data_IF_201395018129
#
_entry.id   IF_201395018129
#
_cell.length_a   1.000
_cell.length_b   1.000
_cell.length_c   1.000
_cell.angle_alpha   90.00
_cell.angle_beta   90.00
_cell.angle_gamma   90.00
#
_symmetry.space_group_name_H-M   'P 1'
#
loop_
_entity.id
_entity.type
_entity.pdbx_description
1 polymer ?
#
# COMPACT_ATOMS: atom_id res chain seq x y z
N UNK A 1 1.78 2.06 -1.75
CA UNK A 1 3.16 1.86 -1.65
C UNK A 1 3.19 0.35 -2.98
N UNK A 2 1.94 -0.49 -2.81
CA UNK A 2 1.67 -1.49 -3.65
C UNK A 2 1.72 -1.16 -5.42
N UNK A 3 1.04 -0.22 -5.35
CA UNK A 3 0.51 0.50 -6.54
C UNK A 3 2.48 1.17 -6.89
N UNK A 4 2.48 1.98 -5.68
CA UNK A 4 3.84 2.82 -6.01
C UNK A 4 4.87 1.97 -6.79
N UNK A 5 5.04 0.76 -6.43
CA UNK A 5 6.11 -0.37 -6.71
C UNK A 5 5.52 -0.98 -7.68
N UNK A 6 4.35 -1.00 -8.61
CA UNK A 6 3.86 -1.45 -9.73
C UNK A 6 4.14 -0.19 -10.75
N UNK A 7 4.32 1.36 -10.33
CA UNK A 7 3.97 2.37 -11.08
C UNK A 7 2.90 2.45 -11.54
N UNK A 8 1.14 1.50 -10.86
CA UNK A 8 -0.26 1.59 -11.03
C UNK A 8 -0.39 3.09 -10.80
N UNK A 9 -0.76 3.70 -12.03
CA UNK A 9 -1.36 4.56 -12.51
C UNK A 9 -3.07 4.94 -11.58
N UNK A 10 -3.81 4.30 -11.86
CA UNK A 10 -4.94 4.28 -11.72
C UNK A 10 -5.30 4.00 -9.92
N UNK A 11 -4.38 2.93 -9.65
CA UNK A 11 -4.21 2.47 -8.16
C UNK A 11 -3.87 2.94 -7.31
N UNK A 12 -3.31 4.08 -8.17
CA UNK A 12 -2.14 5.27 -6.90
C UNK A 12 -3.48 6.45 -6.99
N UNK A 13 -3.75 6.68 -7.65
CA UNK A 13 -5.07 7.68 -7.74
C UNK A 13 -6.60 7.83 -7.24
N UNK A 14 -6.71 6.28 -7.00
CA UNK A 14 -7.87 5.26 -6.13
C UNK A 14 -7.12 5.80 -4.53
N UNK A 15 -6.26 5.03 -4.33
CA UNK A 15 -5.56 4.92 -3.14
C UNK A 15 -5.43 6.30 -2.53
N UNK A 16 -5.12 7.65 -3.22
CA UNK A 16 -4.69 8.95 -3.05
C UNK A 16 -6.14 9.09 -2.53
N UNK A 17 -7.24 9.69 -3.31
CA UNK A 17 -8.68 9.73 -2.49
C UNK A 17 -9.33 8.98 -1.08
N UNK A 18 -9.26 7.62 -1.03
CA UNK A 18 -9.27 7.15 0.20
C UNK A 18 -8.62 7.64 1.41
N UNK A 19 -6.93 7.41 1.16
CA UNK A 19 -6.08 8.05 2.12
C UNK A 19 -6.03 9.73 2.41
N UNK A 20 -6.38 9.91 1.85
CA UNK A 20 -7.11 11.90 1.65
C UNK A 20 -8.25 11.77 2.64
N UNK A 21 -9.18 11.07 2.77
CA UNK A 21 -10.44 10.95 3.33
C UNK A 21 -10.63 10.29 4.35
N UNK A 22 -9.81 9.43 4.73
CA UNK A 22 -8.72 8.80 5.81
C UNK A 22 -8.21 10.16 6.53
N UNK A 23 -7.95 10.87 6.47
CA UNK A 23 -7.25 12.40 6.95
C UNK A 23 -5.69 12.00 7.28
N UNK A 24 -5.13 11.16 6.04
CA UNK A 24 -3.72 10.94 6.21
C UNK A 24 -2.97 12.38 5.97
N UNK A 25 -1.90 12.85 6.36
CA UNK A 25 -1.39 13.66 6.17
C UNK A 25 -0.76 13.35 4.65
N UNK A 26 -1.23 14.93 3.88
CA UNK A 26 -0.75 15.45 2.07
C UNK A 26 0.72 14.66 2.06
N UNK A 27 1.71 14.96 2.92
CA UNK A 27 3.22 14.41 2.72
C UNK A 27 3.73 12.67 2.94
N UNK A 28 2.34 12.92 3.86
CA UNK A 28 2.77 11.24 4.43
C UNK A 28 2.46 10.54 2.77
N UNK A 29 1.13 10.94 2.60
CA UNK A 29 0.66 9.93 0.75
C UNK A 29 1.46 10.53 -0.38
N UNK A 30 2.26 11.50 -0.01
CA UNK A 30 3.23 11.61 -1.31
C UNK A 30 4.28 10.80 -1.59
N UNK A 31 4.98 10.62 -0.12
CA UNK A 31 6.04 9.90 -0.08
C UNK A 31 5.81 8.94 -0.48
N UNK A 32 4.59 7.93 0.10
CA UNK A 32 4.48 6.53 0.07
C UNK A 32 4.07 6.65 -1.71
N UNK A 33 3.44 6.94 -2.00
CA UNK A 33 3.19 6.99 -3.52
C UNK A 33 4.69 7.23 -4.31
N UNK A 34 5.45 8.21 -4.15
CA UNK A 34 7.01 8.26 -4.32
C UNK A 34 7.79 7.21 -4.28
N UNK A 35 6.79 5.75 -3.51
CA UNK A 35 7.56 4.54 -2.58
C UNK A 35 8.84 4.87 -2.29
N UNK A 36 8.28 5.72 -1.23
CA UNK A 36 9.42 6.17 -0.34
C UNK A 36 8.74 5.74 1.52
N UNK A 37 9.38 5.89 2.44
CA UNK A 37 9.35 5.59 3.46
C UNK A 37 8.65 6.55 4.37
N UNK A 38 7.79 7.16 5.23
CA UNK A 38 7.48 8.36 6.05
C UNK A 38 8.14 8.22 7.27
N UNK A 39 8.98 9.49 7.59
CA UNK A 39 9.80 9.24 8.85
C UNK A 39 8.59 9.35 9.94
N UNK A 40 7.67 9.70 10.12
CA UNK A 40 6.61 9.94 11.13
C UNK A 40 5.69 9.15 10.91
N UNK A 41 5.56 7.61 10.48
CA UNK A 41 4.74 6.80 11.09
C UNK A 41 4.20 6.12 12.52
N UNK A 42 3.73 6.38 12.60
CA UNK A 42 3.07 5.32 14.32
C UNK A 42 3.87 4.29 14.20
N UNK A 43 3.89 3.48 15.32
CA UNK A 43 4.58 1.95 15.22
C UNK A 43 3.57 1.29 14.34
N UNK A 44 2.08 1.46 14.47
CA UNK A 44 1.34 0.30 13.86
C UNK A 44 1.30 0.75 12.37
N UNK A 45 1.68 1.71 12.10
CA UNK A 45 1.29 1.88 10.06
C UNK A 45 2.85 2.01 9.81
N UNK A 46 4.06 1.89 10.72
CA UNK A 46 5.20 1.29 10.23
C UNK A 46 4.99 -0.36 10.23
N UNK A 47 4.56 -0.89 10.98
CA UNK A 47 4.53 -2.01 10.90
C UNK A 47 3.87 -2.71 9.25
N UNK A 48 2.76 -2.28 9.24
CA UNK A 48 2.01 -2.43 7.93
C UNK A 48 2.90 -2.55 6.90
N UNK A 49 3.27 -0.83 6.35
CA UNK A 49 4.46 -0.47 5.32
C UNK A 49 5.82 -1.68 5.98
N UNK A 50 5.66 -2.21 6.94
CA UNK A 50 7.05 -2.85 6.65
C UNK A 50 6.35 -4.68 5.92
N UNK A 51 5.52 -4.92 6.16
CA UNK A 51 4.65 -6.21 5.42
C UNK A 51 4.70 -5.63 4.27
N UNK A 52 4.29 -4.74 3.77
CA UNK A 52 4.12 -4.44 2.42
C UNK A 52 5.26 -4.48 1.57
N UNK A 53 6.08 -3.77 2.12
CA UNK A 53 7.23 -3.30 1.29
C UNK A 53 8.11 -5.05 1.34
N UNK A 54 8.39 -5.52 2.40
CA UNK A 54 8.85 -6.74 1.90
C UNK A 54 8.27 -7.97 0.66
N UNK A 55 7.06 -7.55 0.97
CA UNK A 55 5.87 -8.77 0.41
C UNK A 55 5.51 -8.38 -1.06
N UNK A 56 5.47 -7.34 -1.55
CA UNK A 56 5.76 -6.36 -2.78
C UNK A 56 6.46 -6.65 -3.63
N UNK A 57 7.80 -7.29 -3.37
CA UNK A 57 9.08 -7.68 -4.38
C UNK A 57 9.01 -9.34 -4.55
N UNK A 58 7.64 -9.94 -4.44
CA UNK A 58 7.93 -10.98 -4.05
C UNK A 58 8.41 -12.12 -3.36
N UNK A 59 9.42 -11.92 -2.02
CA UNK A 59 10.31 -12.01 -1.25
C UNK A 59 9.52 -12.75 -0.78
N UNK A 60 10.39 -14.03 0.33
CA UNK A 60 9.98 -14.02 1.84
C UNK A 60 9.80 -13.15 2.64
N UNK A 61 8.67 -13.30 3.51
CA UNK A 61 8.35 -12.15 4.41
C UNK A 61 9.43 -12.42 5.93
N UNK A 62 10.73 -11.59 6.23
CA UNK A 62 11.07 -12.02 7.25
C UNK A 62 10.71 -12.04 8.40
N UNK A 63 11.03 -13.10 9.35
CA UNK A 63 10.41 -13.57 10.56
C UNK A 63 10.08 -12.63 11.70
N UNK A 64 11.11 -11.24 11.97
CA UNK A 64 10.98 -10.14 12.63
C UNK A 64 9.83 -9.25 11.89
N UNK A 65 9.71 -9.12 10.92
CA UNK A 65 8.27 -8.39 10.02
C UNK A 65 6.79 -9.43 10.82
N UNK A 66 7.38 -10.30 10.35
CA UNK A 66 6.11 -11.26 10.82
C UNK A 66 5.80 -11.25 12.29
N UNK A 67 6.24 -11.81 13.02
CA UNK A 67 6.52 -11.38 14.73
C UNK A 67 6.40 -10.01 14.41
N UNK A 68 6.90 -9.10 14.34
CA UNK A 68 6.27 -7.53 15.03
C UNK A 68 4.64 -7.23 14.04
N UNK A 69 4.23 -7.80 12.73
CA UNK A 69 3.39 -7.76 12.62
C UNK A 69 1.73 -8.31 13.59
N UNK A 70 2.60 -9.75 13.65
CA UNK A 70 1.18 -10.45 14.70
C UNK A 70 1.12 -9.59 16.11
N UNK A 71 2.11 -9.18 16.29
CA UNK A 71 2.30 -8.51 18.04
C UNK A 71 1.66 -7.56 17.85
N UNK A 72 1.62 -6.49 16.65
CA UNK A 72 0.87 -5.20 16.69
C UNK A 72 -0.74 -5.54 16.15
N UNK A 73 -1.22 -6.52 15.15
CA UNK A 73 -2.48 -6.37 14.41
C UNK A 73 -2.82 -7.76 14.99
N UNK A 74 -2.49 -8.90 15.82
CA UNK A 74 -2.95 -10.21 15.81
C UNK A 74 -2.49 -10.84 14.85
N UNK A 75 -3.00 -12.31 14.74
CA UNK A 75 -2.94 -13.43 13.66
C UNK A 75 -3.59 -12.69 12.41
N UNK A 76 -4.67 -12.76 12.87
CA UNK A 76 -5.75 -12.53 11.56
C UNK A 76 -5.33 -11.21 10.91
N UNK A 77 -4.85 -10.17 11.38
CA UNK A 77 -4.63 -8.84 10.94
C UNK A 77 -3.37 -8.83 10.32
N UNK A 78 -2.60 -9.71 10.68
CA UNK A 78 -1.37 -9.90 10.21
C UNK A 78 -1.05 -10.64 8.55
N UNK A 79 -2.21 -11.91 8.69
CA UNK A 79 -3.02 -12.32 7.58
C UNK A 79 -3.22 -11.27 6.60
N UNK A 80 -4.65 -10.58 6.75
CA UNK A 80 -5.08 -9.88 6.07
C UNK A 80 -3.76 -8.44 5.45
N UNK A 81 -3.04 -7.99 6.08
CA UNK A 81 -1.78 -7.71 5.62
C UNK A 81 -1.24 -8.41 4.39
N UNK A 82 -0.82 -9.44 4.58
CA UNK A 82 -0.31 -10.47 3.44
C UNK A 82 -1.85 -10.37 2.03
N UNK A 83 -2.75 -10.78 2.61
CA UNK A 83 -3.56 -10.90 1.76
C UNK A 83 -3.76 -9.86 0.58
N UNK A 84 -3.87 -8.59 1.43
CA UNK A 84 -3.91 -7.11 0.99
C UNK A 84 -3.00 -6.69 -0.05
N UNK A 85 -2.10 -6.97 -0.04
CA UNK A 85 -0.57 -7.34 -0.52
C UNK A 85 -0.30 -7.64 -1.73
N UNK A 86 -1.02 -8.93 -1.99
CA UNK A 86 -1.17 -9.64 -2.84
C UNK A 86 -2.17 -9.46 -3.77
N UNK A 87 -2.91 -9.24 -3.06
CA UNK A 87 -4.41 -8.75 -4.04
C UNK A 87 -4.19 -7.84 -4.80
N UNK A 88 -3.67 -6.45 -4.26
CA UNK A 88 -3.22 -5.13 -4.63
C UNK A 88 -2.21 -5.08 -5.71
N UNK A 89 -1.43 -6.36 -5.67
CA UNK A 89 -0.28 -6.21 -6.20
C UNK A 89 -0.96 -7.16 -7.82
N UNK A 90 -2.10 -7.98 -7.67
CA UNK A 90 -2.49 -8.90 -8.93
C UNK A 90 -3.28 -7.57 -9.35
N UNK A 91 -3.69 -6.89 -8.54
CA UNK A 91 -4.74 -5.63 -9.48
C UNK A 91 -4.24 -4.72 -9.84
N UNK A 92 -2.96 -4.38 -9.55
CA UNK A 92 -1.90 -3.41 -10.12
C UNK A 92 -1.49 -4.14 -11.23
N UNK A 93 -1.12 -5.27 -11.50
CA UNK A 93 -0.96 -6.16 -13.00
C UNK A 93 -1.63 -5.77 -13.82
N UNK A 94 -3.16 -6.03 -13.41
CA UNK A 94 -4.07 -5.89 -14.16
C UNK A 94 -4.12 -4.58 -14.60
N UNK A 95 -4.32 -3.76 -13.77
CA UNK A 95 -4.99 -2.09 -14.26
C UNK A 95 -3.37 -1.56 -15.40
N UNK A 96 -2.48 -1.96 -14.86
CA UNK A 96 -1.58 -1.73 -15.74
C UNK A 96 -1.54 -2.52 -17.16
N UNK A 97 -1.86 -3.60 -16.86
CA UNK A 97 -2.07 -4.75 -18.18
C UNK A 97 -3.38 -4.25 -19.54
N UNK A 98 -4.29 -3.38 -18.50
CA UNK A 98 -5.28 -2.69 -19.72
C UNK A 98 -5.07 -1.38 -19.84
N UNK A 99 -3.54 -0.54 -19.36
CA UNK A 99 -3.63 0.53 -19.38
C UNK A 99 -4.88 1.54 -18.84
N UNK A 100 -5.55 1.24 -18.19
CA UNK A 100 -6.82 1.67 -17.36
C UNK A 100 -6.14 3.45 -16.88
N UNK A 101 -7.14 4.30 -17.77
CA UNK A 101 -6.65 5.59 -17.28
C UNK A 101 -7.16 6.76 -16.10
N UNK A 102 -6.27 7.12 -15.67
CA UNK A 102 -7.06 7.95 -14.38
C UNK A 102 -8.03 9.67 -15.05
N UNK A 103 -8.86 9.31 -14.36
CA UNK A 103 -10.17 10.64 -14.64
C UNK A 103 -9.74 11.81 -14.32
N UNK A 104 -10.20 12.60 -15.73
CA UNK A 104 -9.26 13.86 -15.97
C UNK A 104 -9.82 15.24 -14.75
N UNK A 105 -10.71 14.53 -14.14
CA UNK A 105 -11.70 15.45 -13.11
C UNK A 105 -12.17 14.24 -11.49
N UNK A 106 -12.08 14.86 -10.62
CA UNK A 106 -12.06 14.53 -9.33
C UNK A 106 -13.98 14.16 -9.27
N UNK A 107 -15.11 14.82 -10.09
CA UNK A 107 -15.93 14.40 -10.50
C UNK A 107 -16.64 13.40 -11.30
N UNK A 108 -15.72 12.46 -12.27
CA UNK A 108 -16.25 11.51 -12.76
C UNK A 108 -16.56 10.14 -12.40
N UNK A 109 -16.69 9.91 -11.05
CA UNK A 109 -16.52 9.10 -10.73
C UNK A 109 -18.17 8.47 -10.24
#
# INVERSE_FOLDING_TARGET
MTGAHFHTAYELYAHVLVAEASGLAEETIATIAAGQCPVDLTHQQAAAYDVASALVSGRLLPDLVYHQAVKTFGADGAAELIYLTGLYSLVSVILNGFDVPVPESRNDL
#
